data_IF_880992003560
#
_entry.id   IF_880992003560
#
_cell.length_a   1.000
_cell.length_b   1.000
_cell.length_c   1.000
_cell.angle_alpha   90.00
_cell.angle_beta   90.00
_cell.angle_gamma   90.00
#
_symmetry.space_group_name_H-M   'P 1'
#
loop_
_entity.id
_entity.type
_entity.pdbx_description
1 polymer ?
#
# COMPACT_ATOMS: atom_id res chain seq x y z
N UNK A 1 1.32 -9.97 21.67
CA UNK A 1 0.80 -8.76 21.91
C UNK A 1 -0.71 -8.29 21.87
N UNK A 2 -1.37 -7.10 23.23
CA UNK A 2 -2.35 -6.51 22.59
C UNK A 2 -2.00 -5.54 21.85
N UNK A 3 -3.37 -4.98 21.14
CA UNK A 3 -3.15 -4.25 20.29
C UNK A 3 -2.80 -2.35 20.69
N UNK A 4 -3.37 -2.21 21.79
CA UNK A 4 -3.39 -1.26 22.60
C UNK A 4 -1.73 -0.76 23.18
N UNK A 5 -0.93 -2.32 22.82
CA UNK A 5 0.41 -2.26 23.32
C UNK A 5 1.49 -1.51 22.28
N UNK A 6 0.66 -1.76 20.86
CA UNK A 6 1.72 -1.70 19.29
C UNK A 6 1.40 -0.26 19.49
N UNK A 7 2.63 0.87 19.42
CA UNK A 7 2.50 1.73 18.87
C UNK A 7 3.14 2.26 17.55
N UNK A 8 3.33 3.28 17.07
CA UNK A 8 3.91 3.33 15.84
C UNK A 8 5.29 3.77 15.47
N UNK A 9 5.55 4.08 17.15
CA UNK A 9 7.23 4.78 17.72
C UNK A 9 7.50 3.35 17.18
N UNK A 10 7.44 1.91 18.18
CA UNK A 10 7.87 0.75 17.98
C UNK A 10 8.01 0.12 16.91
N UNK A 11 6.92 0.23 15.88
CA UNK A 11 6.70 0.13 14.67
C UNK A 11 8.31 0.88 13.51
N UNK A 12 7.92 1.60 13.54
CA UNK A 12 9.20 2.46 12.93
C UNK A 12 10.52 2.37 13.83
N UNK A 13 11.00 2.64 15.08
CA UNK A 13 12.19 2.18 15.52
C UNK A 13 12.62 1.02 14.82
N UNK A 14 11.65 -0.35 15.05
CA UNK A 14 11.88 -1.73 13.95
C UNK A 14 12.29 -1.17 12.49
N UNK A 15 11.37 -0.59 11.93
CA UNK A 15 11.47 -0.66 10.45
C UNK A 15 12.91 -0.08 10.33
N UNK A 16 13.16 1.47 10.78
CA UNK A 16 14.82 2.53 10.60
C UNK A 16 16.04 0.92 11.17
N UNK A 17 15.63 0.64 12.42
CA UNK A 17 16.88 -0.34 13.26
C UNK A 17 17.06 -1.68 12.09
N UNK A 18 15.93 -1.72 11.31
CA UNK A 18 16.38 -3.03 10.75
C UNK A 18 16.30 -3.58 9.66
N UNK A 19 16.49 -2.34 8.38
CA UNK A 19 16.40 -1.72 7.06
C UNK A 19 15.15 -2.22 6.43
N UNK A 20 13.79 -1.88 7.01
CA UNK A 20 12.93 -2.03 6.25
C UNK A 20 12.72 -0.80 5.69
N UNK A 21 13.05 0.19 6.21
CA UNK A 21 12.42 2.06 5.82
C UNK A 21 13.37 3.03 6.46
N UNK A 22 14.38 3.81 5.73
CA UNK A 22 14.72 5.25 5.74
C UNK A 22 14.19 6.27 5.59
N UNK A 23 14.61 7.80 6.12
CA UNK A 23 14.38 8.60 5.91
C UNK A 23 14.99 9.09 4.48
N UNK A 24 14.47 9.44 3.09
CA UNK A 24 14.94 9.66 2.09
C UNK A 24 15.68 10.68 2.19
N UNK A 25 17.28 10.72 1.81
CA UNK A 25 18.09 11.35 1.67
C UNK A 25 18.18 12.06 2.35
N UNK A 26 19.05 10.55 3.57
CA UNK A 26 18.97 11.20 5.44
C UNK A 26 20.63 12.08 5.85
N UNK A 27 21.22 11.57 4.73
CA UNK A 27 22.76 12.21 4.97
C UNK A 27 22.48 13.67 4.77
N UNK A 28 21.55 14.13 4.36
CA UNK A 28 21.31 15.74 3.77
C UNK A 28 20.27 16.59 4.06
N UNK A 29 20.04 15.51 5.94
CA UNK A 29 18.70 15.86 6.72
C UNK A 29 17.35 15.24 6.09
N UNK A 30 17.43 14.60 4.94
CA UNK A 30 16.12 13.93 4.34
C UNK A 30 15.55 15.07 4.05
N UNK A 31 14.37 14.75 3.19
CA UNK A 31 13.16 15.26 2.36
C UNK A 31 11.76 15.05 3.25
N UNK A 32 10.95 16.12 3.68
CA UNK A 32 10.61 15.79 4.15
C UNK A 32 8.88 14.83 3.50
N UNK A 33 9.12 13.43 4.29
CA UNK A 33 7.99 12.65 3.83
C UNK A 33 8.26 11.78 2.73
N UNK A 34 9.52 11.92 2.22
CA UNK A 34 10.24 11.04 1.25
C UNK A 34 11.12 9.67 2.17
N UNK A 35 11.01 8.94 1.40
CA UNK A 35 10.99 7.35 2.03
C UNK A 35 11.63 6.74 1.61
N UNK A 36 13.25 6.02 1.48
CA UNK A 36 13.80 5.13 0.97
C UNK A 36 13.42 3.77 1.82
N UNK A 37 12.96 2.73 0.51
CA UNK A 37 13.17 1.03 1.28
C UNK A 37 14.22 0.54 1.01
N UNK A 38 15.06 -0.06 2.26
CA UNK A 38 16.24 -0.24 2.53
C UNK A 38 16.02 -2.07 2.29
N UNK A 39 16.97 -3.12 2.49
CA UNK A 39 17.22 -3.92 2.19
C UNK A 39 16.39 -5.18 2.67
N UNK A 40 15.76 -5.06 3.36
CA UNK A 40 14.57 -5.83 3.99
C UNK A 40 13.19 -4.98 3.20
N UNK A 41 12.90 -3.91 3.43
CA UNK A 41 11.67 -3.32 2.73
C UNK A 41 11.57 -3.58 1.02
N UNK A 42 12.80 -3.46 0.45
CA UNK A 42 12.71 -3.53 -0.73
C UNK A 42 11.83 -5.13 -1.60
N UNK A 43 12.53 -6.05 -0.57
CA UNK A 43 11.77 -7.39 0.07
C UNK A 43 10.39 -7.44 -0.04
N UNK A 44 10.60 -7.16 0.90
CA UNK A 44 9.07 -6.88 1.64
C UNK A 44 7.90 -6.33 0.52
N UNK A 45 8.31 -5.37 -0.08
CA UNK A 45 7.43 -4.95 -0.78
C UNK A 45 7.51 -5.10 -2.12
N UNK A 46 8.36 -5.78 -2.58
CA UNK A 46 7.98 -6.54 -3.86
C UNK A 46 7.34 -8.29 -3.70
N UNK A 47 7.38 -8.31 -2.28
CA UNK A 47 6.51 -9.34 -2.36
C UNK A 47 5.43 -9.31 -2.23
N UNK A 48 4.70 -8.26 -1.67
CA UNK A 48 3.57 -7.67 -1.60
C UNK A 48 2.76 -7.30 -3.14
N UNK A 49 3.68 -6.38 -3.60
CA UNK A 49 3.51 -6.55 -5.32
C UNK A 49 3.72 -7.97 -5.94
N UNK A 50 4.33 -8.55 -6.10
CA UNK A 50 4.07 -10.23 -6.26
C UNK A 50 2.56 -10.96 -6.28
N UNK A 51 2.31 -10.87 -4.58
CA UNK A 51 1.09 -11.20 -4.18
C UNK A 51 0.16 -10.96 -4.76
N UNK A 52 -0.05 -9.43 -4.91
CA UNK A 52 -1.13 -8.66 -5.89
C UNK A 52 -1.43 -8.97 -6.89
N UNK A 53 0.17 -9.31 -7.98
CA UNK A 53 -0.05 -9.39 -9.24
C UNK A 53 -0.48 -10.94 -9.64
N UNK A 54 0.36 -11.95 -8.74
CA UNK A 54 -0.42 -13.25 -9.09
C UNK A 54 -2.05 -13.40 -8.41
N UNK A 55 -1.98 -12.97 -7.91
CA UNK A 55 -3.88 -12.82 -7.36
C UNK A 55 -4.89 -12.58 -8.67
N UNK A 56 -4.42 -11.46 -8.77
CA UNK A 56 -5.61 -10.30 -9.66
C UNK A 56 -5.24 -10.28 -10.77
N UNK A 57 -3.80 -10.43 -11.28
CA UNK A 57 -4.12 -10.40 -12.89
C UNK A 57 -3.50 -12.47 -13.47
N UNK A 58 -2.74 -13.04 -12.60
CA UNK A 58 -2.11 -14.16 -13.27
C UNK A 58 -3.19 -15.26 -12.90
N UNK A 59 -3.48 -15.37 -12.03
CA UNK A 59 -4.73 -15.95 -11.71
C UNK A 59 -5.94 -15.86 -11.85
N UNK A 60 -6.50 -14.35 -12.04
CA UNK A 60 -7.50 -14.35 -12.41
C UNK A 60 -8.07 -14.65 -14.12
N UNK A 61 -9.02 -14.86 -14.79
CA UNK A 61 -9.46 -15.24 -15.67
C UNK A 61 -9.31 -13.86 -16.57
N UNK A 62 -10.34 -13.18 -15.77
CA UNK A 62 -10.68 -12.00 -16.49
C UNK A 62 -9.53 -11.19 -16.78
N UNK A 63 -8.07 -11.01 -15.92
CA UNK A 63 -7.43 -9.32 -16.15
C UNK A 63 -6.51 -9.79 -17.04
N UNK A 64 -5.56 -8.59 -16.97
CA UNK A 64 -4.62 -8.34 -17.63
C UNK A 64 -3.72 -7.05 -16.96
N UNK A 65 -2.38 -6.97 -17.29
CA UNK A 65 -1.69 -6.23 -17.22
C UNK A 65 -1.06 -5.29 -18.04
N UNK A 66 -0.67 -3.79 -17.74
CA UNK A 66 -0.20 -2.68 -18.28
C UNK A 66 1.42 -2.13 -17.07
N UNK A 67 2.10 -1.80 -17.57
CA UNK A 67 2.68 -0.56 -17.78
C UNK A 67 2.74 0.85 -18.39
N UNK A 68 2.08 1.75 -17.84
CA UNK A 68 1.78 2.87 -18.50
C UNK A 68 3.19 3.71 -17.71
N UNK A 69 3.48 4.55 -18.93
CA UNK A 69 4.41 5.67 -18.65
C UNK A 69 3.84 6.92 -17.70
N UNK A 70 4.49 7.20 -16.67
CA UNK A 70 4.77 8.00 -15.74
C UNK A 70 4.19 9.42 -16.62
N UNK A 71 4.96 9.97 -17.37
CA UNK A 71 4.45 11.20 -17.72
C UNK A 71 3.78 11.13 -19.08
N UNK A 72 2.32 11.86 -18.87
CA UNK A 72 1.01 11.51 -20.24
C UNK A 72 1.04 12.89 -20.69
N UNK A 73 0.29 13.00 -21.71
CA UNK A 73 0.02 13.78 -22.61
C UNK A 73 -0.94 14.55 -21.47
N UNK A 74 -0.89 16.48 -21.42
CA UNK A 74 -1.41 16.72 -20.47
C UNK A 74 -3.46 16.95 -20.35
N UNK A 75 -3.39 16.77 -21.68
CA UNK A 75 -4.63 16.50 -22.18
C UNK A 75 -5.95 15.11 -21.57
N UNK A 76 -4.67 14.15 -20.50
CA UNK A 76 -5.53 13.08 -19.84
C UNK A 76 -5.72 13.76 -18.51
N UNK A 77 -5.15 15.06 -18.09
CA UNK A 77 -5.36 15.51 -16.84
C UNK A 77 -6.49 16.75 -17.03
N UNK A 78 -6.76 17.02 -18.58
CA UNK A 78 -7.63 17.62 -18.62
C UNK A 78 -9.41 17.51 -18.92
N UNK A 79 -9.20 15.99 -19.34
CA UNK A 79 -10.24 15.00 -19.64
C UNK A 79 -10.62 14.32 -18.28
N UNK A 80 -9.76 13.99 -17.21
CA UNK A 80 -10.04 13.36 -16.03
C UNK A 80 -10.48 14.33 -14.84
N UNK A 81 -10.80 15.35 -15.03
CA UNK A 81 -10.71 16.67 -13.98
C UNK A 81 -9.37 17.00 -13.38
N UNK A 82 -8.21 16.29 -12.83
CA UNK A 82 -7.26 16.25 -12.14
C UNK A 82 -6.86 18.11 -12.38
N UNK A 83 -6.29 18.67 -13.96
CA UNK A 83 -6.26 19.99 -13.53
C UNK A 83 -7.08 21.01 -13.03
N UNK A 84 -8.71 20.47 -12.72
CA UNK A 84 -9.46 21.22 -12.62
C UNK A 84 -9.71 21.33 -11.22
N UNK A 85 -9.97 19.91 -10.32
CA UNK A 85 -10.43 19.94 -9.49
C UNK A 85 -9.60 18.78 -8.08
N UNK A 86 -8.49 18.34 -8.57
CA UNK A 86 -7.61 17.67 -8.03
C UNK A 86 -6.45 18.77 -6.99
N UNK A 87 -7.77 19.30 -5.77
CA UNK A 87 -6.77 20.23 -4.78
C UNK A 87 -7.47 20.35 -3.54
N UNK A 88 -6.50 20.55 -2.81
CA UNK A 88 -6.78 20.82 -1.31
C UNK A 88 -7.40 22.05 -0.49
N UNK A 89 -8.42 22.58 0.08
CA UNK A 89 -8.93 23.53 0.30
C UNK A 89 -7.26 24.51 1.37
N UNK A 90 -6.76 25.32 1.05
CA UNK A 90 -5.43 25.49 2.05
C UNK A 90 -5.47 26.76 2.74
N UNK A 91 -5.50 27.14 3.81
CA UNK A 91 -5.30 28.58 4.61
C UNK A 91 -3.65 28.60 5.48
N UNK A 92 -3.39 29.68 5.63
CA UNK A 92 -2.18 30.30 6.50
C UNK A 92 -2.85 30.85 7.80
N UNK A 93 -1.96 30.14 9.39
CA UNK A 93 -1.99 31.40 10.18
C UNK A 93 -1.33 32.40 10.02
N UNK A 94 -2.14 33.67 9.90
CA UNK A 94 -1.31 34.84 9.85
C UNK A 94 -0.36 35.12 11.10
N UNK A 95 -0.32 34.48 12.04
CA UNK A 95 0.52 34.48 13.18
C UNK A 95 1.94 34.08 13.38
N UNK A 96 1.69 32.14 13.44
CA UNK A 96 2.72 31.41 12.90
C UNK A 96 3.07 31.01 11.68
N UNK A 97 2.47 31.83 10.71
CA UNK A 97 2.92 31.66 9.32
C UNK A 97 2.50 29.86 8.83
N UNK A 98 2.23 28.85 9.92
CA UNK A 98 2.05 27.87 9.60
C UNK A 98 0.65 27.68 8.25
N UNK A 99 1.27 26.49 7.82
CA UNK A 99 -0.22 26.14 6.75
C UNK A 99 -0.72 24.93 6.84
N UNK A 100 -2.07 25.10 6.53
CA UNK A 100 -3.29 23.81 6.65
C UNK A 100 -4.05 23.58 6.38
N UNK A 101 -4.76 22.38 6.01
CA UNK A 101 -6.05 22.26 5.51
C UNK A 101 -7.52 22.80 6.21
N UNK A 102 -7.96 23.28 5.73
CA UNK A 102 -9.53 23.89 6.42
C UNK A 102 -10.32 22.88 6.65
N UNK A 103 -10.56 21.75 5.44
CA UNK A 103 -11.35 20.46 6.06
C UNK A 103 -10.83 19.59 7.18
N UNK A 104 -9.65 19.90 7.33
CA UNK A 104 -8.87 18.85 8.57
C UNK A 104 -9.24 19.71 9.45
N UNK A 105 -8.53 20.83 9.53
CA UNK A 105 -8.92 21.40 11.40
C UNK A 105 -10.44 21.25 11.14
N UNK A 106 -11.18 21.63 10.41
CA UNK A 106 -13.19 21.40 10.74
C UNK A 106 -13.41 20.23 11.46
N UNK A 107 -12.44 18.92 10.95
CA UNK A 107 -13.00 17.22 11.20
C UNK A 107 -12.39 17.00 12.82
N UNK A 108 -10.87 18.00 12.93
CA UNK A 108 -10.02 17.39 14.02
C UNK A 108 -10.89 18.32 15.17
N UNK A 109 -11.43 19.52 14.71
CA UNK A 109 -11.99 20.57 15.82
C UNK A 109 -13.55 19.51 15.95
N UNK A 110 -14.31 18.99 15.19
CA UNK A 110 -15.39 18.58 15.74
C UNK A 110 -15.20 16.95 16.30
N UNK A 111 -13.86 16.41 16.01
CA UNK A 111 -13.77 15.00 16.51
C UNK A 111 -13.61 15.62 18.20
N UNK A 112 -12.49 16.54 18.56
CA UNK A 112 -11.94 16.62 19.78
C UNK A 112 -13.32 17.07 20.68
N UNK A 113 -14.24 17.50 20.15
CA UNK A 113 -15.04 18.02 20.65
C UNK A 113 -16.51 17.68 20.81
N UNK A 114 -16.61 16.22 20.04
CA UNK A 114 -17.70 15.15 19.68
C UNK A 114 -19.19 16.25 19.34
N UNK A 115 -18.90 16.90 17.97
CA UNK A 115 -19.37 17.70 17.44
C UNK A 115 -20.24 16.92 16.01
N UNK A 116 -20.99 16.72 15.81
CA UNK A 116 -22.04 16.08 14.27
C UNK A 116 -21.25 17.50 13.37
N UNK A 117 -21.08 17.07 12.27
CA UNK A 117 -21.05 17.96 11.35
C UNK A 117 -22.28 18.47 10.41
N UNK A 118 -23.14 19.13 9.68
CA UNK A 118 -24.27 19.62 9.22
C UNK A 118 -24.52 18.87 7.74
N UNK A 119 -22.76 18.16 7.54
CA UNK A 119 -22.67 17.78 6.39
C UNK A 119 -21.33 17.25 5.99
N UNK A 120 -21.26 16.08 5.44
CA UNK A 120 -20.07 15.43 4.94
C UNK A 120 -18.64 16.83 4.92
N UNK A 121 -17.60 16.63 5.16
CA UNK A 121 -16.74 17.82 5.04
C UNK A 121 -16.04 18.32 3.56
N UNK A 122 -16.25 16.58 2.79
CA UNK A 122 -15.97 17.39 1.40
C UNK A 122 -17.10 17.93 0.65
N UNK A 123 -18.79 17.75 1.04
CA UNK A 123 -19.40 18.91 0.66
C UNK A 123 -19.40 20.84 1.25
N UNK A 124 -18.49 20.91 1.99
CA UNK A 124 -18.56 22.31 2.60
C UNK A 124 -18.00 23.17 1.16
N UNK A 125 -18.46 24.20 0.61
CA UNK A 125 -17.93 25.15 0.00
C UNK A 125 -16.57 26.02 0.99
N UNK A 126 -15.47 26.70 0.10
CA UNK A 126 -14.78 27.47 0.56
C UNK A 126 -15.55 28.64 2.00
N UNK A 127 -16.51 28.99 1.06
CA UNK A 127 -17.04 30.32 2.17
C UNK A 127 -17.97 29.61 3.30
N UNK A 128 -18.95 28.22 3.36
CA UNK A 128 -19.00 27.74 4.25
C UNK A 128 -17.96 26.90 5.26
N UNK A 129 -16.87 26.65 4.74
CA UNK A 129 -16.17 26.03 5.46
C UNK A 129 -15.15 27.23 6.45
N UNK A 130 -14.70 28.17 6.10
CA UNK A 130 -14.59 29.68 6.54
C UNK A 130 -15.72 30.10 7.73
N UNK A 131 -16.95 30.07 7.51
CA UNK A 131 -17.73 30.60 8.07
C UNK A 131 -17.43 29.67 9.68
N UNK A 132 -17.71 28.33 9.30
CA UNK A 132 -17.62 27.12 10.32
C UNK A 132 -17.12 27.38 11.23
N UNK A 133 -15.62 27.79 10.31
CA UNK A 133 -14.20 27.90 11.35
C UNK A 133 -14.33 29.45 12.67
N UNK A 134 -14.87 30.48 11.90
CA UNK A 134 -15.74 31.41 12.53
C UNK A 134 -16.24 31.44 13.96
N UNK A 135 -17.03 30.60 12.97
CA UNK A 135 -18.60 30.37 14.24
C UNK A 135 -18.00 29.85 15.28
N UNK A 136 -17.37 28.76 14.74
CA UNK A 136 -16.75 27.85 16.17
C UNK A 136 -15.89 28.24 16.71
N UNK A 137 -15.16 29.81 16.30
CA UNK A 137 -13.65 30.22 16.84
C UNK A 137 -12.68 28.57 17.20
N UNK A 138 -12.33 27.96 15.75
CA UNK A 138 -11.32 27.28 15.87
C UNK A 138 -10.12 28.21 16.00
N UNK A 139 -9.26 27.42 17.16
CA UNK A 139 -7.72 27.74 16.99
C UNK A 139 -6.59 27.24 15.93
N UNK A 140 -5.83 27.67 16.13
CA UNK A 140 -4.76 27.57 15.22
C UNK A 140 -3.85 26.20 15.94
N UNK A 141 -3.91 24.88 15.52
CA UNK A 141 -3.28 24.13 16.34
C UNK A 141 -1.73 24.57 16.80
N UNK A 142 -1.12 25.31 16.19
CA UNK A 142 0.18 24.99 16.15
C UNK A 142 0.41 26.37 17.55
N UNK A 143 -0.26 27.58 17.26
CA UNK A 143 0.09 28.70 18.03
C UNK A 143 -1.08 29.00 19.33
N UNK A 144 -2.50 28.20 18.43
CA UNK A 144 -3.61 28.92 19.55
C UNK A 144 -4.25 29.70 19.11
N UNK A 145 -4.04 30.90 18.17
CA UNK A 145 -4.33 31.99 17.56
C UNK A 145 -5.45 31.72 16.41
N UNK A 146 -7.00 32.44 16.52
CA UNK A 146 -7.61 32.37 15.62
C UNK A 146 -7.63 33.37 14.22
N UNK A 147 -6.38 33.86 13.81
CA UNK A 147 -6.70 34.59 12.62
C UNK A 147 -5.56 33.68 11.40
N UNK A 148 -6.76 33.25 10.43
CA UNK A 148 -6.01 32.77 9.35
C UNK A 148 -6.74 33.60 8.19
N UNK A 149 -5.68 33.17 7.00
CA UNK A 149 -6.23 33.86 5.76
C UNK A 149 -7.28 33.27 5.19
N UNK A 150 -7.55 33.55 4.05
CA UNK A 150 -8.84 33.51 3.23
C UNK A 150 -8.58 32.08 2.65
N UNK A 151 -9.02 30.62 2.27
CA UNK A 151 -9.23 29.60 1.60
C UNK A 151 -8.96 29.58 0.53
N UNK A 152 -7.75 28.67 -0.28
CA UNK A 152 -6.88 29.33 -1.51
C UNK A 152 -7.31 26.92 -2.30
N UNK A 153 -7.72 27.45 -2.96
CA UNK A 153 -7.35 25.90 -3.79
C UNK A 153 -6.10 25.66 -4.02
N UNK A 154 -5.33 24.83 -3.45
CA UNK A 154 -3.98 24.39 -4.07
C UNK A 154 -4.32 22.89 -4.84
N UNK A 155 -4.01 23.13 -6.48
CA UNK A 155 -3.59 21.72 -6.88
C UNK A 155 -2.97 20.91 -6.35
N UNK A 156 -2.69 19.48 -6.29
CA UNK A 156 -1.84 18.66 -5.74
C UNK A 156 -0.98 17.71 -6.74
N UNK A 157 -0.98 17.84 -8.04
CA UNK A 157 -0.15 17.46 -9.05
C UNK A 157 1.05 17.98 -9.16
N UNK A 158 2.11 17.40 -9.33
CA UNK A 158 3.26 17.82 -9.66
C UNK A 158 3.30 18.18 -10.84
N UNK A 159 3.85 19.56 -11.09
CA UNK A 159 4.30 19.92 -12.26
C UNK A 159 6.16 19.89 -12.72
N UNK A 160 5.99 19.67 -14.39
CA UNK A 160 7.76 20.03 -14.68
C UNK A 160 8.00 19.59 -16.25
N UNK A 161 8.65 19.83 -16.73
CA UNK A 161 8.42 20.43 -18.37
C UNK A 161 9.34 19.53 -18.67
N UNK A 162 8.80 19.54 -20.16
CA UNK A 162 9.90 18.98 -21.17
C UNK A 162 10.41 19.41 -21.88
N UNK A 163 11.18 19.08 -22.58
CA UNK A 163 12.51 20.06 -23.11
C UNK A 163 13.22 21.15 -22.46
N UNK A 164 14.10 22.21 -23.33
CA UNK A 164 14.76 23.43 -22.89
C UNK A 164 14.11 24.32 -22.28
N UNK A 165 12.89 24.56 -22.58
CA UNK A 165 11.96 25.65 -21.93
C UNK A 165 10.87 25.42 -21.18
N UNK A 166 11.14 26.18 -19.39
CA UNK A 166 9.79 26.28 -18.91
C UNK A 166 8.58 27.32 -19.00
N UNK A 167 8.30 26.59 -19.87
CA UNK A 167 6.67 27.62 -20.84
C UNK A 167 5.42 26.94 -20.69
N UNK A 168 4.73 27.51 -20.69
CA UNK A 168 2.80 26.65 -20.57
C UNK A 168 2.87 25.45 -21.58
N UNK A 169 3.52 25.45 -23.12
CA UNK A 169 3.86 24.72 -24.23
C UNK A 169 4.33 23.13 -23.57
N UNK A 170 5.30 23.59 -23.10
CA UNK A 170 6.22 22.43 -22.05
C UNK A 170 5.76 21.48 -21.13
N UNK A 171 4.64 22.34 -20.08
CA UNK A 171 4.35 22.06 -18.97
C UNK A 171 4.01 20.18 -19.13
N UNK A 172 4.22 19.49 -18.35
CA UNK A 172 4.11 18.19 -18.25
C UNK A 172 4.12 17.64 -16.35
N UNK A 173 2.94 16.76 -16.17
CA UNK A 173 2.63 16.48 -15.34
C UNK A 173 2.89 15.37 -14.30
N UNK A 174 3.44 15.30 -13.26
CA UNK A 174 3.79 13.59 -12.61
C UNK A 174 2.46 13.04 -12.24
N UNK A 175 2.10 11.65 -12.57
CA UNK A 175 0.55 11.44 -12.58
C UNK A 175 0.21 11.03 -10.96
N UNK A 176 -0.72 11.73 -10.61
CA UNK A 176 -1.44 11.59 -9.37
C UNK A 176 -1.98 10.55 -9.06
N UNK A 177 -2.18 9.26 -9.57
CA UNK A 177 -3.10 7.72 -9.81
C UNK A 177 -2.21 7.30 -11.40
N UNK A 178 -2.50 5.51 -11.45
CA UNK A 178 -2.22 4.79 -11.82
C UNK A 178 -3.38 4.57 -13.17
N UNK A 179 -5.03 4.74 -12.93
CA UNK A 179 -6.10 4.95 -13.06
C UNK A 179 -5.99 5.24 -14.87
N UNK A 180 -5.41 6.79 -14.73
CA UNK A 180 -5.61 7.01 -16.09
C UNK A 180 -4.95 6.56 -17.42
N UNK A 181 -3.80 5.97 -16.89
CA UNK A 181 -2.76 5.15 -17.99
C UNK A 181 -3.61 3.96 -18.54
N UNK A 182 -4.90 3.11 -17.54
CA UNK A 182 -5.05 2.23 -18.15
C UNK A 182 -6.56 2.36 -18.54
N UNK A 183 -7.48 3.89 -18.71
CA UNK A 183 -8.30 4.29 -19.42
C UNK A 183 -7.80 4.89 -20.87
N UNK A 184 -7.20 5.48 -20.96
CA UNK A 184 -6.20 6.04 -22.52
C UNK A 184 -5.86 4.79 -23.15
N UNK A 185 -5.43 3.36 -22.52
CA UNK A 185 -5.15 1.96 -23.35
C UNK A 185 -6.39 1.33 -23.46
N UNK A 186 -7.44 1.23 -23.00
CA UNK A 186 -8.61 0.58 -22.76
C UNK A 186 -8.90 -0.41 -24.09
N UNK A 187 -8.97 0.86 -25.53
CA UNK A 187 -8.77 0.07 -26.26
C UNK A 187 -7.93 -0.67 -27.19
N UNK A 188 -6.64 -0.09 -27.09
CA UNK A 188 -5.32 -0.86 -27.10
C UNK A 188 -5.23 -2.06 -26.44
N UNK A 189 -5.53 -1.90 -25.25
CA UNK A 189 -5.67 -3.25 -24.40
C UNK A 189 -6.24 -4.44 -24.71
N UNK A 190 -7.46 -4.04 -24.88
CA UNK A 190 -9.11 -4.55 -25.36
C UNK A 190 -8.41 -5.63 -26.71
N UNK A 191 -8.37 -4.64 -27.57
CA UNK A 191 -7.92 -5.17 -29.19
C UNK A 191 -6.85 -6.53 -29.26
N UNK A 192 -5.71 -6.28 -28.30
CA UNK A 192 -4.36 -7.16 -28.49
C UNK A 192 -4.38 -7.91 -27.17
N UNK A 193 -5.18 -7.53 -26.51
CA UNK A 193 -5.90 -9.08 -25.59
C UNK A 193 -6.88 -10.24 -26.04
N UNK A 194 -7.57 -9.63 -26.89
CA UNK A 194 -8.89 -10.18 -27.65
C UNK A 194 -9.48 -10.47 -26.84
N UNK A 195 -9.60 -9.77 -25.01
CA UNK A 195 -10.45 -9.89 -24.06
C UNK A 195 -12.22 -8.95 -24.50
N UNK A 196 -12.95 -10.14 -24.26
CA UNK A 196 -14.08 -9.62 -24.22
C UNK A 196 -14.65 -9.01 -22.51
N UNK A 197 -15.47 -7.93 -22.68
CA UNK A 197 -16.20 -7.49 -21.38
C UNK A 197 -17.13 -8.50 -20.52
N UNK A 198 -17.07 -8.90 -19.47
CA UNK A 198 -16.11 -8.07 -18.42
C UNK A 198 -14.71 -8.86 -18.74
N UNK A 199 -13.72 -7.97 -18.11
CA UNK A 199 -12.58 -7.91 -18.36
C UNK A 199 -11.80 -6.65 -17.44
N UNK A 200 -10.60 -6.82 -16.71
CA UNK A 200 -9.84 -5.90 -16.12
C UNK A 200 -8.53 -5.58 -16.47
N UNK A 201 -7.95 -4.63 -16.07
CA UNK A 201 -6.48 -4.36 -16.42
C UNK A 201 -5.71 -3.34 -15.14
N UNK A 202 -4.92 -4.32 -14.96
CA UNK A 202 -4.09 -4.40 -13.42
C UNK A 202 -2.84 -3.46 -13.68
N UNK A 203 -2.65 -2.51 -13.09
CA UNK A 203 -1.14 -1.98 -13.59
C UNK A 203 -0.39 -1.63 -11.88
N UNK A 204 0.61 -1.87 -11.44
CA UNK A 204 1.69 -1.04 -10.44
C UNK A 204 1.96 -0.53 -10.90
N UNK A 205 2.37 0.54 -10.06
CA UNK A 205 3.06 2.04 -10.55
C UNK A 205 3.17 3.21 -9.68
N UNK A 206 4.29 3.69 -9.55
CA UNK A 206 4.41 5.25 -9.25
C UNK A 206 3.84 5.86 -9.45
N UNK A 207 3.09 6.76 -8.24
CA UNK A 207 2.19 8.12 -8.37
C UNK A 207 2.71 9.39 -7.45
N UNK A 208 2.16 10.44 -7.20
CA UNK A 208 2.79 11.63 -6.89
C UNK A 208 1.64 12.53 -6.67
N UNK A 209 1.55 12.58 -5.13
CA UNK A 209 0.59 14.11 -4.77
C UNK A 209 1.41 15.01 -4.24
N UNK A 210 1.57 16.34 -4.07
CA UNK A 210 2.15 17.21 -3.80
C UNK A 210 1.43 17.82 -2.35
N UNK A 211 1.17 16.42 -1.21
CA UNK A 211 0.33 16.30 -0.07
C UNK A 211 1.06 17.42 1.08
N UNK A 212 -0.21 18.36 0.87
CA UNK A 212 0.38 19.44 2.03
C UNK A 212 0.63 18.98 3.52
N UNK A 213 -0.25 18.25 4.12
CA UNK A 213 0.26 17.45 5.60
C UNK A 213 0.21 16.06 5.56
N UNK A 214 1.19 15.38 4.85
CA UNK A 214 2.18 14.36 5.09
C UNK A 214 2.18 13.76 6.53
N UNK A 215 2.18 12.46 6.73
CA UNK A 215 2.22 12.43 7.84
C UNK A 215 1.95 10.08 8.19
N UNK A 216 2.23 10.24 9.34
CA UNK A 216 2.13 8.71 9.99
C UNK A 216 2.97 7.86 8.89
N UNK A 217 4.10 8.20 8.73
CA UNK A 217 5.28 7.60 8.35
C UNK A 217 5.03 7.41 6.93
N UNK A 218 4.69 6.21 6.21
CA UNK A 218 4.42 5.54 4.61
C UNK A 218 3.09 5.63 4.71
N UNK A 219 2.14 6.38 5.48
CA UNK A 219 0.79 6.24 5.10
C UNK A 219 0.37 6.92 4.27
N UNK A 220 0.83 8.31 4.43
CA UNK A 220 0.68 9.79 3.52
C UNK A 220 2.01 10.03 2.84
N UNK A 221 2.31 10.00 1.88
CA UNK A 221 3.74 10.25 1.40
C UNK A 221 3.47 11.04 0.34
N UNK A 222 4.38 11.81 -0.29
CA UNK A 222 4.18 12.48 -1.79
C UNK A 222 4.82 11.31 -2.86
N UNK A 223 5.17 10.19 -2.91
CA UNK A 223 6.27 9.88 -3.84
C UNK A 223 5.29 8.03 -3.13
N UNK A 224 4.27 7.39 -3.93
CA UNK A 224 4.01 6.29 -3.56
C UNK A 224 3.82 5.17 -4.72
N UNK A 225 3.54 4.40 -4.43
CA UNK A 225 3.31 3.17 -5.37
C UNK A 225 1.68 2.31 -5.33
N UNK A 226 0.89 2.34 -6.23
CA UNK A 226 -0.48 2.04 -6.27
C UNK A 226 -0.73 0.55 -6.95
N UNK A 227 -1.45 0.23 -6.54
CA UNK A 227 -1.61 -1.24 -7.87
C UNK A 227 -3.20 -1.65 -7.57
N UNK A 228 -3.50 -1.29 -9.11
CA UNK A 228 -4.81 -0.54 -9.56
C UNK A 228 -5.58 -1.37 -10.68
N UNK A 229 -6.79 -1.76 -10.04
CA UNK A 229 -7.13 -3.03 -11.40
C UNK A 229 -8.47 -1.58 -11.62
N UNK A 230 -8.54 -1.41 -13.19
CA UNK A 230 -9.83 -0.86 -13.52
C UNK A 230 -10.74 -1.96 -14.46
N UNK A 231 -11.91 -2.62 -13.81
CA UNK A 231 -12.33 -3.81 -14.16
C UNK A 231 -13.95 -3.06 -15.12
N UNK A 232 -14.04 -3.47 -16.17
CA UNK A 232 -14.74 -3.10 -17.49
C UNK A 232 -16.02 -4.27 -17.16
N UNK A 233 -17.07 -3.50 -16.79
CA UNK A 233 -18.16 -4.86 -17.34
C UNK A 233 -19.33 -3.79 -17.80
N UNK A 234 -20.27 -4.43 -18.32
CA UNK A 234 -21.42 -4.44 -19.06
C UNK A 234 -22.18 -3.23 -18.23
N UNK A 235 -22.77 -2.39 -18.70
CA UNK A 235 -23.53 -1.74 -18.08
C UNK A 235 -25.00 -2.44 -17.06
N UNK A 236 -25.44 -2.00 -15.88
CA UNK A 236 -26.30 -2.84 -15.29
C UNK A 236 -25.94 -4.32 -14.91
N UNK A 237 -25.00 -4.35 -14.71
CA UNK A 237 -23.79 -5.51 -14.08
C UNK A 237 -22.79 -4.98 -12.91
N UNK A 238 -22.47 -3.54 -12.97
CA UNK A 238 -21.85 -2.97 -12.24
C UNK A 238 -21.90 -3.39 -10.65
N UNK A 239 -22.85 -3.39 -10.07
CA UNK A 239 -23.17 -3.45 -8.89
C UNK A 239 -22.91 -5.53 -8.23
N UNK A 240 -22.47 -6.56 -9.25
CA UNK A 240 -22.46 -7.55 -8.77
C UNK A 240 -21.20 -8.04 -8.39
N UNK A 241 -19.99 -6.93 -9.79
CA UNK A 241 -19.01 -6.75 -9.93
C UNK A 241 -18.48 -5.84 -8.94
N UNK A 242 -19.23 -5.31 -8.52
CA UNK A 242 -18.93 -4.02 -6.83
C UNK A 242 -18.36 -5.17 -5.85
N UNK A 243 -19.62 -5.75 -5.94
CA UNK A 243 -19.58 -6.77 -4.39
C UNK A 243 -18.64 -7.56 -4.65
N UNK A 244 -18.83 -8.43 -5.75
CA UNK A 244 -17.00 -9.36 -6.26
C UNK A 244 -16.11 -8.57 -5.73
N UNK A 245 -16.12 -8.00 -5.54
CA UNK A 245 -14.53 -7.05 -5.79
C UNK A 245 -13.99 -6.81 -4.35
N UNK A 246 -14.99 -6.65 -3.44
CA UNK A 246 -15.20 -6.21 -2.22
C UNK A 246 -15.38 -7.47 -1.44
N UNK A 247 -15.74 -8.47 -1.68
CA UNK A 247 -15.16 -10.07 -0.74
C UNK A 247 -13.31 -10.14 -1.15
N UNK A 248 -13.59 -10.24 -2.96
CA UNK A 248 -12.40 -10.92 -3.20
C UNK A 248 -11.09 -9.95 -2.78
N UNK A 249 -11.24 -8.49 -2.32
CA UNK A 249 -10.37 -7.70 -1.54
C UNK A 249 -10.35 -8.20 -0.33
N UNK A 250 -11.20 -8.07 0.30
CA UNK A 250 -11.20 -8.59 1.69
C UNK A 250 -10.37 -9.71 1.95
N UNK A 251 -10.95 -10.99 1.16
CA UNK A 251 -9.95 -12.33 1.18
C UNK A 251 -8.48 -12.13 0.97
N UNK A 252 -8.21 -11.73 -0.01
CA UNK A 252 -6.76 -11.28 0.20
C UNK A 252 -5.95 -11.00 0.97
N UNK A 253 -6.21 -9.84 2.06
CA UNK A 253 -5.61 -9.51 3.12
C UNK A 253 -5.97 -10.28 4.39
N UNK A 254 -6.68 -11.29 4.44
CA UNK A 254 -7.06 -11.98 4.82
C UNK A 254 -5.78 -12.97 4.83
N UNK A 255 -6.31 -13.72 3.61
CA UNK A 255 -5.07 -14.87 3.05
C UNK A 255 -3.42 -14.50 3.36
N UNK A 256 -3.25 -13.16 3.57
CA UNK A 256 -1.89 -12.90 4.06
C UNK A 256 -1.47 -12.73 5.32
N UNK A 257 -2.47 -12.65 6.24
CA UNK A 257 -2.62 -12.70 7.74
C UNK A 257 -2.98 -11.43 8.24
N UNK A 258 -3.39 -10.34 7.56
CA UNK A 258 -4.11 -9.14 8.48
C UNK A 258 -5.58 -10.20 8.96
N UNK A 259 -5.98 -9.81 10.36
CA UNK A 259 -7.48 -10.35 10.76
C UNK A 259 -8.43 -9.68 10.71
N UNK A 260 -9.09 -10.50 10.72
CA UNK A 260 -10.73 -9.93 10.69
C UNK A 260 -10.99 -8.52 11.69
N UNK A 261 -10.50 -9.22 12.86
CA UNK A 261 -11.08 -7.79 13.90
C UNK A 261 -9.89 -6.97 13.92
N UNK A 262 -8.49 -6.80 12.90
CA UNK A 262 -7.92 -5.21 12.29
C UNK A 262 -8.41 -4.54 11.50
N UNK A 263 -9.57 -5.06 10.69
CA UNK A 263 -10.06 -4.88 9.42
C UNK A 263 -11.72 -4.22 9.37
N UNK A 264 -11.82 -3.65 8.51
CA UNK A 264 -13.51 -3.11 8.37
C UNK A 264 -13.89 -2.79 7.05
N UNK A 265 -14.81 -3.06 6.33
CA UNK A 265 -15.26 -2.13 5.29
C UNK A 265 -16.44 -1.30 5.95
N UNK A 266 -16.21 -0.02 5.52
CA UNK A 266 -17.13 1.19 5.32
C UNK A 266 -17.53 1.81 4.36
N UNK A 267 -18.54 1.24 3.97
CA UNK A 267 -19.59 2.15 2.95
C UNK A 267 -19.32 3.44 2.98
N UNK A 268 -19.30 4.31 1.70
CA UNK A 268 -19.57 5.96 2.01
C UNK A 268 -20.89 5.95 2.01
N UNK A 269 -21.54 7.48 2.37
CA UNK A 269 -23.20 7.73 2.45
C UNK A 269 -23.49 8.16 0.88
N UNK A 270 -24.30 8.13 0.68
CA UNK A 270 -24.47 8.88 -0.79
C UNK A 270 -24.36 10.31 -1.17
N UNK A 271 -23.85 11.10 0.30
CA UNK A 271 -23.17 12.35 0.19
C UNK A 271 -21.93 12.54 0.16
N UNK A 272 -21.27 11.39 0.44
CA UNK A 272 -19.97 11.41 0.16
C UNK A 272 -19.39 10.48 -0.95
N UNK A 273 -20.32 10.29 -2.08
CA UNK A 273 -19.75 9.53 -3.22
C UNK A 273 -19.27 11.09 -3.94
N UNK A 274 -18.39 10.30 -4.80
CA UNK A 274 -17.84 11.23 -6.09
C UNK A 274 -19.24 11.52 -6.77
N UNK A 275 -19.57 12.76 -7.50
CA UNK A 275 -20.19 12.62 -8.86
C UNK A 275 -20.70 11.83 -10.01
N UNK A 276 -19.47 11.12 -9.92
CA UNK A 276 -18.91 9.49 -10.69
C UNK A 276 -19.69 8.45 -10.51
N UNK A 277 -19.88 8.17 -9.25
CA UNK A 277 -19.87 7.13 -8.31
C UNK A 277 -21.19 6.82 -8.11
N UNK A 278 -21.44 5.89 -8.30
CA UNK A 278 -22.97 4.87 -7.27
C UNK A 278 -22.60 3.96 -6.27
N UNK A 279 -21.19 3.82 -5.74
CA UNK A 279 -21.09 3.17 -4.91
C UNK A 279 -19.42 3.07 -4.69
N UNK A 280 -19.35 3.26 -3.16
CA UNK A 280 -17.68 3.50 -2.70
C UNK A 280 -17.56 2.48 -1.56
N UNK A 281 -16.46 1.58 -1.47
CA UNK A 281 -16.54 0.97 0.32
C UNK A 281 -15.07 1.22 0.34
N UNK A 282 -14.85 1.67 1.55
CA UNK A 282 -13.07 1.22 2.05
C UNK A 282 -12.77 0.15 2.94
N UNK A 283 -11.65 -0.47 2.42
CA UNK A 283 -11.53 -1.77 3.62
C UNK A 283 -10.63 -0.62 4.17
N UNK A 284 -10.73 -0.23 5.72
CA UNK A 284 -10.18 0.57 6.56
C UNK A 284 -9.16 -0.89 7.46
N UNK A 285 -8.08 -0.39 7.89
CA UNK A 285 -7.12 -1.68 9.17
C UNK A 285 -6.94 -0.56 10.36
N UNK A 286 -7.00 -1.53 11.40
CA UNK A 286 -6.69 -0.59 12.60
C UNK A 286 -5.27 -0.47 12.90
N UNK A 287 -4.67 0.69 12.32
CA UNK A 287 -3.48 1.18 12.46
C UNK A 287 -3.22 1.75 14.42
N UNK A 288 -2.16 1.81 14.59
CA UNK A 288 -1.71 2.15 16.22
C UNK A 288 -2.22 3.66 16.27
N UNK A 289 -2.72 4.36 15.06
CA UNK A 289 -3.47 5.44 15.43
C UNK A 289 -5.09 5.95 14.70
N UNK A 290 -5.00 4.86 14.81
CA UNK A 290 -6.57 4.26 14.48
C UNK A 290 -7.21 4.10 13.41
N UNK A 291 -8.44 3.95 12.30
CA UNK A 291 -8.62 3.13 11.40
C UNK A 291 -8.41 4.06 10.37
N UNK A 292 -8.01 3.32 9.00
CA UNK A 292 -6.94 4.13 7.91
C UNK A 292 -7.34 3.17 6.64
N UNK A 293 -8.04 4.00 5.69
CA UNK A 293 -8.23 3.23 4.37
C UNK A 293 -7.13 2.79 3.81
N UNK A 294 -7.14 1.55 3.50
CA UNK A 294 -6.05 0.57 2.57
C UNK A 294 -6.35 0.78 1.16
N UNK A 295 -7.87 0.31 0.89
CA UNK A 295 -8.12 -0.30 -0.39
C UNK A 295 -9.74 1.11 -0.68
N UNK A 296 -9.65 1.65 -1.50
CA UNK A 296 -10.74 2.38 -2.51
C UNK A 296 -11.41 0.97 -3.08
N UNK A 297 -12.95 0.62 -3.09
CA UNK A 297 -13.45 -0.14 -4.37
C UNK A 297 -14.37 1.20 -4.38
N UNK A 298 -14.48 1.29 -5.90
CA UNK A 298 -15.46 2.18 -6.67
C UNK A 298 -16.49 2.32 -7.67
N UNK A 299 -17.64 2.00 -7.67
CA UNK A 299 -18.19 1.65 -8.80
C UNK A 299 -18.55 3.18 -9.65
N UNK A 300 -17.52 3.37 -11.08
CA UNK A 300 -16.97 4.59 -11.41
C UNK A 300 -17.79 4.80 -12.70
N UNK A 301 -19.12 4.01 -12.69
CA UNK A 301 -19.62 3.88 -14.21
C UNK A 301 -18.76 4.06 -15.48
N UNK A 302 -19.75 4.90 -16.85
CA UNK A 302 -18.65 4.73 -17.56
C UNK A 302 -17.70 6.34 -17.74
N UNK A 303 -17.84 6.66 -17.09
CA UNK A 303 -17.46 8.30 -16.40
C UNK A 303 -16.39 8.97 -17.47
N UNK A 304 -14.83 7.72 -16.68
CA UNK A 304 -13.65 7.98 -17.38
C UNK A 304 -13.89 7.82 -18.69
N UNK A 305 -14.22 6.73 -19.42
CA UNK A 305 -14.09 6.53 -20.76
C UNK A 305 -14.80 7.52 -21.52
N UNK A 306 -16.06 7.90 -21.23
CA UNK A 306 -16.61 8.92 -21.68
C UNK A 306 -16.18 10.24 -21.61
N UNK A 307 -15.45 11.09 -20.79
CA UNK A 307 -14.79 11.85 -20.20
C UNK A 307 -13.53 11.40 -21.36
N UNK A 308 -12.70 10.62 -21.84
CA UNK A 308 -11.79 10.66 -22.52
C UNK A 308 -12.33 10.63 -23.94
N UNK A 309 -13.28 9.91 -24.45
CA UNK A 309 -13.98 9.98 -25.43
C UNK A 309 -14.28 11.19 -26.33
N UNK A 310 -14.87 12.38 -25.21
CA UNK A 310 -15.00 13.64 -25.45
C UNK A 310 -13.67 14.90 -25.47
N UNK A 311 -12.84 14.39 -24.98
CA UNK A 311 -12.23 15.03 -25.17
C UNK A 311 -11.11 15.02 -26.42
N UNK A 312 -10.76 13.48 -26.19
CA UNK A 312 -9.60 12.92 -27.45
C UNK A 312 -10.73 12.58 -28.73
N UNK A 313 -11.80 12.29 -28.96
CA UNK A 313 -12.83 12.42 -29.89
C UNK A 313 -12.52 10.98 -30.76
N UNK A 314 -11.75 10.01 -30.08
CA UNK A 314 -11.98 9.02 -30.34
C UNK A 314 -13.02 8.00 -29.36
N UNK A 315 -13.30 6.99 -30.28
CA UNK A 315 -14.62 5.82 -29.91
C UNK A 315 -13.69 4.95 -28.76
N UNK A 316 -14.42 4.81 -27.41
CA UNK A 316 -14.30 4.65 -26.36
C UNK A 316 -15.19 3.42 -25.83
N UNK A 317 -16.15 3.01 -27.05
CA UNK A 317 -17.18 1.90 -26.68
C UNK A 317 -16.59 1.02 -27.14
N UNK A 318 -16.88 -0.06 -26.54
CA UNK A 318 -17.37 -1.42 -26.55
C UNK A 318 -18.14 -2.19 -27.83
N UNK A 319 -17.84 -2.93 -28.87
CA UNK A 319 -19.00 -3.60 -29.56
C UNK A 319 -19.12 -5.10 -28.78
N UNK A 320 -20.20 -5.71 -28.21
CA UNK A 320 -20.49 -7.04 -28.13
C UNK A 320 -21.40 -7.62 -29.44
N UNK A 321 -19.98 -8.65 -29.63
CA UNK A 321 -20.64 -9.52 -30.90
C UNK A 321 -21.67 -10.42 -30.78
N UNK A 322 -21.51 -11.06 -29.40
CA UNK A 322 -22.45 -11.96 -29.02
C UNK A 322 -23.96 -11.47 -28.99
N UNK A 323 -24.29 -10.34 -28.66
CA UNK A 323 -25.60 -9.44 -28.07
C UNK A 323 -25.55 -8.57 -29.72
N UNK A 324 -25.28 -8.53 -30.16
CA UNK A 324 -24.77 -7.32 -31.27
C UNK A 324 -25.25 -5.93 -30.89
N UNK A 325 -24.45 -5.57 -29.38
CA UNK A 325 -25.03 -4.22 -28.71
C UNK A 325 -23.92 -3.34 -28.49
N UNK A 326 -23.50 -2.14 -28.77
CA UNK A 326 -22.59 -1.13 -28.56
C UNK A 326 -23.03 -0.25 -26.87
N UNK A 327 -22.21 0.07 -26.25
CA UNK A 327 -22.30 0.82 -25.31
C UNK A 327 -20.71 0.77 -24.47
N UNK A 328 -20.40 2.02 -23.82
CA UNK A 328 -19.44 2.51 -23.26
C UNK A 328 -19.10 1.47 -21.88
N UNK A 329 -18.81 0.75 -21.46
CA UNK A 329 -18.18 -0.40 -20.18
C UNK A 329 -18.29 0.38 -19.12
N UNK A 330 -19.15 -0.13 -17.82
CA UNK A 330 -19.06 0.67 -16.87
C UNK A 330 -17.77 0.06 -16.19
N UNK A 331 -17.37 0.63 -14.71
CA UNK A 331 -15.95 0.69 -14.41
C UNK A 331 -15.95 0.41 -12.66
N UNK A 332 -15.66 -0.62 -12.30
CA UNK A 332 -15.49 -1.42 -10.93
C UNK A 332 -13.78 -0.87 -10.72
N UNK A 333 -13.13 -0.17 -9.78
CA UNK A 333 -12.15 0.50 -9.74
C UNK A 333 -11.45 -0.28 -8.07
N UNK A 334 -10.91 -1.72 -7.53
CA UNK A 334 -10.25 -1.86 -6.87
C UNK A 334 -8.97 -1.38 -6.61
N UNK A 335 -8.54 -0.26 -5.95
CA UNK A 335 -7.35 0.49 -5.99
C UNK A 335 -6.76 0.34 -3.93
N UNK A 336 -5.16 -0.03 -4.76
CA UNK A 336 -5.01 -0.32 -3.22
C UNK A 336 -3.27 0.79 -3.36
N UNK A 337 -3.00 1.36 -2.05
CA UNK A 337 -1.87 2.24 -1.81
C UNK A 337 -0.88 0.72 -1.25
N UNK A 338 0.35 0.92 -2.32
CA UNK A 338 1.03 -0.04 -1.90
C UNK A 338 1.99 -0.14 -0.41
N UNK A 339 2.39 1.30 -0.26
CA UNK A 339 2.98 1.87 0.27
C UNK A 339 2.10 1.56 2.38
N UNK A 340 0.65 1.75 1.81
CA UNK A 340 0.04 1.36 3.15
C UNK A 340 -0.08 0.17 3.64
N UNK A 341 -0.52 -0.74 2.99
CA UNK A 341 -0.85 -1.95 2.58
C UNK A 341 0.79 -2.55 3.59
N UNK A 342 1.63 -2.28 3.12
CA UNK A 342 3.11 -2.22 3.77
C UNK A 342 3.40 -2.37 5.17
N UNK A 343 2.79 -0.75 5.51
CA UNK A 343 2.53 -0.34 6.62
C UNK A 343 1.34 -1.47 7.81
N UNK A 344 0.29 -1.67 7.10
CA UNK A 344 -0.73 -2.62 7.82
C UNK A 344 0.10 -3.88 7.95
N UNK A 345 0.87 -4.65 6.92
CA UNK A 345 1.34 -5.52 7.15
C UNK A 345 2.69 -5.50 8.18
N UNK A 346 3.49 -3.98 7.98
CA UNK A 346 4.21 -4.17 9.56
C UNK A 346 3.74 -4.06 10.87
N UNK A 347 2.66 -3.55 10.48
CA UNK A 347 1.57 -3.01 12.11
C UNK A 347 1.21 -4.80 12.30
N UNK A 348 0.09 -5.07 11.63
CA UNK A 348 -0.15 -7.02 12.03
C UNK A 348 0.67 -7.70 12.19
N UNK A 349 1.95 -8.15 11.52
CA UNK A 349 3.15 -8.59 12.05
C UNK A 349 3.89 -8.75 13.14
N UNK A 350 3.99 -7.17 13.77
CA UNK A 350 4.41 -7.11 14.89
C UNK A 350 3.82 -7.37 16.07
N UNK A 351 4.72 -8.33 17.29
CA UNK A 351 4.87 -8.65 17.97
C UNK A 351 5.76 -9.10 19.18
N UNK A 352 5.46 -8.84 20.54
CA UNK A 352 6.30 -8.68 21.70
C UNK A 352 5.64 -9.72 22.74
N UNK A 353 6.50 -10.90 23.14
CA UNK A 353 6.14 -12.24 23.71
C UNK A 353 7.42 -12.22 24.67
N UNK A 354 6.85 -12.64 25.85
CA UNK A 354 8.10 -12.97 26.99
C UNK A 354 8.00 -14.30 27.44
N UNK A 355 8.97 -14.90 26.55
CA UNK A 355 9.49 -16.90 26.70
C UNK A 355 10.27 -17.22 27.62
N UNK A 356 10.03 -15.90 29.08
CA UNK A 356 10.91 -16.44 30.00
C UNK A 356 9.64 -17.00 31.27
N UNK A 357 10.14 -17.17 32.56
CA UNK A 357 9.03 -17.25 33.28
C UNK A 357 8.88 -15.52 33.82
N UNK A 358 7.87 -15.61 34.72
CA UNK A 358 7.76 -14.16 35.60
C UNK A 358 8.52 -14.20 36.16
N UNK A 359 9.01 -14.59 36.94
CA UNK A 359 10.07 -14.31 37.92
C UNK A 359 11.62 -13.40 37.17
N UNK A 360 11.72 -14.43 35.96
CA UNK A 360 13.25 -14.03 34.48
C UNK A 360 12.16 -13.65 33.78
N UNK A 361 11.81 -12.45 33.01
CA UNK A 361 11.46 -12.41 31.77
C UNK A 361 12.48 -12.31 30.75
N UNK A 362 12.19 -12.66 29.96
CA UNK A 362 12.44 -12.91 28.43
C UNK A 362 11.96 -12.58 27.64
N UNK A 363 12.14 -11.08 27.26
CA UNK A 363 11.19 -10.42 26.14
C UNK A 363 11.54 -10.87 24.49
N UNK A 364 11.06 -11.44 23.88
CA UNK A 364 10.84 -11.45 22.85
C UNK A 364 10.33 -10.65 21.70
N UNK A 365 11.50 -9.53 20.50
CA UNK A 365 10.43 -8.99 19.54
C UNK A 365 10.47 -9.89 18.53
N UNK A 366 9.31 -10.03 17.94
CA UNK A 366 9.08 -11.02 16.83
C UNK A 366 8.15 -9.94 15.24
N UNK A 367 8.27 -10.08 14.13
CA UNK A 367 7.80 -9.99 13.04
C UNK A 367 7.02 -11.42 12.29
N UNK A 368 5.92 -11.51 12.70
CA UNK A 368 4.88 -12.74 12.20
C UNK A 368 4.61 -12.58 11.05
N UNK A 369 4.72 -12.16 9.90
CA UNK A 369 4.90 -12.00 8.42
C UNK A 369 4.01 -13.67 8.07
N UNK A 370 3.21 -13.16 6.98
CA UNK A 370 3.15 -14.13 6.47
C UNK A 370 4.33 -14.74 5.49
N UNK A 371 4.66 -16.34 5.59
CA UNK A 371 6.09 -17.07 4.98
C UNK A 371 6.13 -16.43 3.48
N UNK A 372 5.09 -15.98 2.92
CA UNK A 372 5.18 -15.58 1.54
C UNK A 372 5.24 -13.97 1.00
N UNK A 373 5.06 -13.35 2.38
CA UNK A 373 5.45 -11.99 2.19
C UNK A 373 6.85 -11.29 3.24
N UNK A 374 7.46 -12.67 3.71
CA UNK A 374 8.79 -12.54 4.46
C UNK A 374 9.92 -11.71 3.76
N UNK A 375 10.68 -11.15 3.80
CA UNK A 375 11.65 -10.20 3.30
C UNK A 375 13.06 -11.48 3.40
N UNK A 376 13.03 -12.44 4.29
CA UNK A 376 14.23 -13.54 4.10
C UNK A 376 13.26 -14.64 4.61
N UNK A 377 13.67 -15.72 3.58
CA UNK A 377 13.12 -16.68 4.01
C UNK A 377 13.31 -17.50 4.64
N UNK A 378 14.67 -17.94 4.80
CA UNK A 378 15.51 -18.70 5.22
C UNK A 378 16.31 -17.86 6.09
N UNK A 379 16.91 -18.55 7.07
CA UNK A 379 17.99 -17.68 7.81
C UNK A 379 18.92 -18.86 8.06
N UNK A 380 20.12 -19.32 7.68
CA UNK A 380 21.07 -20.22 7.88
C UNK A 380 22.16 -20.01 8.58
N UNK A 381 22.45 -20.88 9.35
CA UNK A 381 23.08 -20.67 11.09
C UNK A 381 23.88 -21.75 11.60
N UNK A 382 25.43 -21.51 10.80
CA UNK A 382 26.27 -22.69 12.02
C UNK A 382 26.07 -22.55 12.86
N UNK A 383 25.75 -23.77 13.99
CA UNK A 383 26.28 -24.11 15.27
C UNK A 383 27.74 -23.22 15.97
N UNK A 384 28.61 -23.37 15.17
CA UNK A 384 29.90 -22.91 15.39
C UNK A 384 30.90 -22.60 13.96
N UNK A 385 31.44 -21.55 13.66
CA UNK A 385 32.38 -20.87 12.95
C UNK A 385 33.08 -22.02 12.22
N UNK A 386 33.91 -23.42 13.14
CA UNK A 386 33.93 -24.35 12.34
C UNK A 386 32.83 -24.98 11.09
N UNK A 387 32.00 -24.46 11.36
CA UNK A 387 30.73 -25.09 10.53
C UNK A 387 30.43 -24.65 9.34
N UNK A 388 31.19 -23.45 9.05
CA UNK A 388 30.68 -22.62 8.39
C UNK A 388 30.20 -23.09 6.77
N UNK A 389 31.69 -24.27 6.33
CA UNK A 389 31.79 -24.46 5.44
C UNK A 389 30.52 -25.00 4.80
N UNK A 390 30.25 -26.17 5.40
CA UNK A 390 28.84 -27.14 5.66
C UNK A 390 27.77 -26.54 5.25
N UNK A 391 27.21 -25.24 6.26
CA UNK A 391 26.14 -24.23 6.53
C UNK A 391 26.32 -23.62 5.02
N UNK A 392 27.90 -22.88 4.29
CA UNK A 392 27.77 -22.28 3.25
C UNK A 392 27.17 -22.99 2.24
N UNK A 393 27.31 -24.59 1.86
CA UNK A 393 26.90 -25.21 1.15
C UNK A 393 25.67 -25.18 1.01
N UNK A 394 24.86 -25.47 2.18
CA UNK A 394 23.41 -25.55 2.40
C UNK A 394 22.73 -24.08 1.79
N UNK A 395 23.53 -22.60 2.60
CA UNK A 395 22.98 -21.62 2.00
C UNK A 395 23.11 -21.63 0.31
N UNK A 396 24.10 -21.67 -0.29
CA UNK A 396 24.40 -21.90 -1.79
C UNK A 396 23.24 -22.65 -2.53
N UNK A 397 22.76 -23.22 -2.04
CA UNK A 397 21.45 -24.14 -2.66
C UNK A 397 20.49 -23.33 -2.52
N UNK A 398 19.95 -23.14 -1.23
CA UNK A 398 18.74 -22.26 -1.04
C UNK A 398 18.47 -21.25 -1.58
N UNK A 399 19.60 -20.48 -1.77
CA UNK A 399 19.65 -18.88 -2.17
C UNK A 399 19.31 -18.87 -3.72
N UNK A 400 19.01 -20.11 -4.53
CA UNK A 400 19.25 -20.02 -5.97
C UNK A 400 17.52 -20.02 -6.08
N UNK A 401 17.02 -20.49 -5.23
CA UNK A 401 15.22 -20.64 -5.33
C UNK A 401 14.65 -19.21 -4.16
N UNK A 402 15.32 -18.84 -2.82
CA UNK A 402 14.36 -18.35 -2.00
C UNK A 402 15.61 -17.36 -1.27
N UNK A 403 14.95 -16.02 -1.37
CA UNK A 403 15.81 -15.43 -0.48
C UNK A 403 16.17 -15.86 0.89
N UNK A 404 17.62 -15.74 1.11
CA UNK A 404 18.21 -16.34 2.41
C UNK A 404 19.05 -15.80 2.83
N UNK A 405 19.43 -15.74 4.52
CA UNK A 405 20.31 -14.91 5.15
C UNK A 405 21.13 -16.22 6.04
N UNK A 406 22.33 -15.49 5.81
CA UNK A 406 23.46 -16.35 6.02
C UNK A 406 23.89 -15.48 7.72
N UNK A 407 24.02 -16.07 8.82
CA UNK A 407 24.89 -15.26 10.03
C UNK A 407 25.43 -16.69 10.65
N UNK A 408 26.89 -16.38 11.18
CA UNK A 408 27.91 -16.59 11.96
C UNK A 408 27.94 -15.61 13.35
N UNK A 409 27.89 -14.77 13.54
CA UNK A 409 27.69 -13.73 14.05
C UNK A 409 27.62 -14.00 15.71
N UNK A 410 28.10 -14.14 16.87
CA UNK A 410 27.67 -14.41 17.74
C UNK A 410 27.17 -15.65 18.42
N UNK A 411 26.21 -15.57 19.51
CA UNK A 411 25.89 -17.35 19.58
C UNK A 411 24.20 -17.71 18.85
N UNK A 412 24.18 -18.94 18.85
CA UNK A 412 23.11 -19.43 18.40
C UNK A 412 21.78 -18.72 18.59
N UNK A 413 21.77 -18.28 19.84
CA UNK A 413 20.82 -18.02 20.47
C UNK A 413 20.01 -16.02 19.84
N UNK A 414 21.46 -15.66 19.58
CA UNK A 414 21.37 -14.38 19.37
C UNK A 414 21.10 -13.89 17.79
N UNK A 415 21.45 -15.23 17.11
CA UNK A 415 20.81 -15.43 15.81
C UNK A 415 19.20 -15.73 15.50
N UNK A 416 19.02 -16.44 15.96
CA UNK A 416 17.39 -16.34 16.34
C UNK A 416 16.67 -15.22 16.51
N UNK A 417 17.17 -14.46 17.36
CA UNK A 417 16.49 -13.17 17.65
C UNK A 417 16.71 -12.74 16.52
N UNK A 418 17.81 -12.36 16.23
CA UNK A 418 18.17 -10.86 14.37
C UNK A 418 16.55 -11.90 13.78
N UNK A 419 16.88 -13.05 13.25
CA UNK A 419 16.01 -13.63 12.37
C UNK A 419 14.34 -13.61 12.39
N UNK A 420 14.11 -13.61 14.31
CA UNK A 420 12.75 -13.17 14.69
C UNK A 420 12.39 -11.68 14.28
N UNK A 421 13.13 -10.62 14.65
CA UNK A 421 12.94 -9.50 14.71
C UNK A 421 12.78 -8.87 13.04
N UNK A 422 13.65 -9.56 11.89
CA UNK A 422 13.22 -9.03 10.81
C UNK A 422 12.13 -10.53 10.48
N UNK A 423 11.76 -11.00 10.99
CA UNK A 423 10.26 -12.19 10.26
C UNK A 423 10.59 -13.21 9.29
N UNK A 424 12.11 -13.65 9.43
CA UNK A 424 12.31 -14.94 8.88
C UNK A 424 11.39 -16.21 9.63
N UNK A 425 11.07 -16.88 8.95
CA UNK A 425 9.87 -17.39 9.45
C UNK A 425 10.35 -19.01 9.39
N UNK A 426 11.54 -19.50 8.52
CA UNK A 426 12.44 -20.50 9.03
C UNK A 426 13.90 -20.26 9.05
N UNK A 427 14.29 -20.84 10.24
CA UNK A 427 15.55 -20.94 10.51
C UNK A 427 16.82 -22.16 10.27
N UNK A 428 17.65 -22.40 9.66
CA UNK A 428 18.37 -23.79 9.68
C UNK A 428 19.36 -23.46 9.97
N UNK A 429 19.73 -24.70 11.81
CA UNK A 429 20.99 -25.03 12.20
C UNK A 429 21.73 -25.66 11.30
N UNK A 430 23.18 -25.80 10.66
CA UNK A 430 23.61 -26.65 10.53
C UNK A 430 24.38 -27.09 11.95
N UNK A 431 24.22 -28.32 12.32
CA UNK A 431 25.37 -28.55 13.20
C UNK A 431 26.70 -29.80 13.61
N UNK A 432 26.99 -30.51 15.00
CA UNK A 432 28.47 -30.93 14.07
C UNK A 432 28.00 -32.47 13.55
N UNK A 433 26.56 -32.71 14.69
CA UNK A 433 25.54 -33.68 14.03
C UNK A 433 25.22 -33.96 12.29
N UNK A 434 25.38 -32.50 11.66
CA UNK A 434 24.92 -32.86 10.42
C UNK A 434 25.91 -32.90 9.44
N UNK A 435 27.58 -33.05 10.01
CA UNK A 435 28.67 -33.79 9.15
C UNK A 435 28.50 -35.26 9.12
N UNK A 436 28.03 -35.43 10.47
CA UNK A 436 27.32 -37.40 9.92
C UNK A 436 26.22 -37.78 9.66
N UNK A 437 24.89 -37.33 9.69
CA UNK A 437 23.93 -37.60 8.97
C UNK A 437 23.83 -36.37 7.97
N UNK A 438 23.82 -35.73 7.54
CA UNK A 438 23.36 -35.12 6.12
C UNK A 438 21.96 -34.49 6.37
N UNK A 439 22.08 -33.98 7.91
CA UNK A 439 21.12 -33.39 8.06
C UNK A 439 20.89 -31.78 8.94
N UNK A 440 20.28 -31.13 8.85
CA UNK A 440 20.02 -30.28 9.36
C UNK A 440 18.65 -29.55 10.60
N UNK A 441 18.71 -29.10 11.60
CA UNK A 441 17.54 -28.36 12.00
C UNK A 441 17.21 -27.57 11.69
N UNK A 442 15.53 -27.63 11.42
CA UNK A 442 15.11 -26.52 10.95
C UNK A 442 13.78 -25.98 11.82
N UNK A 443 13.95 -24.55 13.02
CA UNK A 443 13.18 -24.08 13.26
C UNK A 443 12.23 -22.81 12.89
N UNK A 444 10.96 -23.32 13.31
CA UNK A 444 9.72 -22.58 12.42
C UNK A 444 10.15 -21.35 13.61
N UNK A 445 9.85 -20.02 13.47
CA UNK A 445 9.89 -19.25 13.87
C UNK A 445 8.39 -18.81 15.12
N UNK A 446 7.24 -19.07 14.46
CA UNK A 446 6.44 -18.71 15.06
C UNK A 446 5.77 -19.93 16.07
N UNK A 447 6.07 -21.13 16.44
CA UNK A 447 6.23 -22.05 17.36
C UNK A 447 6.89 -22.71 17.76
N UNK A 448 8.29 -22.21 17.49
CA UNK A 448 9.78 -22.21 17.97
C UNK A 448 9.96 -23.87 17.98
N UNK A 449 9.83 -24.91 17.51
CA UNK A 449 9.62 -26.42 16.89
C UNK A 449 10.28 -25.86 16.08
N UNK A 450 11.19 -27.29 16.55
CA UNK A 450 12.89 -27.78 15.69
C UNK A 450 12.39 -28.96 15.10
N UNK A 451 12.70 -29.32 13.68
CA UNK A 451 12.28 -30.67 13.56
C UNK A 451 13.77 -30.82 12.50
N UNK A 452 14.12 -32.47 12.15
CA UNK A 452 15.65 -32.70 11.80
C UNK A 452 15.41 -33.05 10.38
N UNK A 453 15.56 -32.29 9.48
CA UNK A 453 15.34 -32.40 7.90
C UNK A 453 16.70 -33.12 7.13
N UNK A 454 16.57 -33.74 6.20
CA UNK A 454 18.14 -34.42 5.31
C UNK A 454 18.29 -33.02 4.41
N UNK A 455 19.33 -32.93 4.01
CA UNK A 455 19.61 -32.00 3.50
C UNK A 455 19.29 -31.57 1.63
N UNK A 456 19.31 -33.02 1.43
CA UNK A 456 18.55 -33.19 -0.10
C UNK A 456 17.10 -33.13 0.00
N UNK A 457 16.40 -33.25 1.32
CA UNK A 457 15.02 -33.02 1.37
C UNK A 457 14.19 -31.65 1.53
N UNK A 458 15.20 -30.47 1.64
CA UNK A 458 15.22 -29.08 2.18
C UNK A 458 14.12 -28.86 0.91
N UNK A 459 14.49 -28.96 0.01
CA UNK A 459 13.79 -28.37 -1.28
C UNK A 459 12.63 -28.88 -1.16
N UNK A 460 12.35 -30.46 -0.95
CA UNK A 460 10.81 -30.91 -1.19
C UNK A 460 9.92 -30.27 -0.10
N UNK A 461 10.50 -30.02 1.49
CA UNK A 461 10.29 -29.53 2.40
C UNK A 461 9.82 -28.02 2.47
N UNK A 462 10.23 -26.96 1.71
CA UNK A 462 10.10 -25.44 1.64
C UNK A 462 9.38 -25.22 0.18
N UNK A 463 8.50 -26.59 -0.18
CA UNK A 463 8.25 -26.19 -1.93
C UNK A 463 7.12 -25.40 -1.77
N UNK A 464 6.34 -25.56 -0.53
CA UNK A 464 4.93 -25.25 -0.46
C UNK A 464 4.93 -24.03 0.86
N UNK A 465 5.88 -23.79 1.47
CA UNK A 465 6.13 -23.28 2.30
C UNK A 465 5.88 -21.37 2.61
N UNK A 466 5.78 -21.32 1.48
CA UNK A 466 6.44 -19.71 0.45
C UNK A 466 5.18 -19.52 -0.20
N UNK A 467 3.77 -20.16 -0.58
CA UNK A 467 2.85 -19.99 -1.69
C UNK A 467 2.34 -19.36 -0.89
N UNK A 468 1.17 -17.89 -1.63
CA UNK A 468 0.24 -17.07 -1.01
C UNK A 468 -1.03 -17.92 -1.78
#
# INVERSE_FOLDING_TARGET
MRQEDKTMDKIVTLAKGRGFIYPGSEIYGGLANTWDYGNLGVELKNNVKKAWWQKFVQENPYNVGVDCAILMNPQTWVASGHLAGFSDPLMDCKQCKERFRADKIIEDFAQDNNLELPKPIDAFSKEEMMDYIKDHNIPCPSCGKHDFTEIRQFNLMFKTFQGVTEDAKNTVYLRPETAQGIFVNFKNVQRTSRKKVPFGIGQIGKSFRNEITPGNFIFRIREFEQMELEFFCKPGTDLEWFQYWRGFCRDWLLSLGIKEDEMRLRDHDPEELCFYSKGTTDIEFLFPFGWGELWGIADRTDYDLTQHQEVSKQDMSYFDDETNERYVPYVVEPSLGCDRVLLAFLCAAYDEENIGTEEKPDMRTVMRFHPALAPVKIGVLPLSKKLNEGAEKVYAQLCKKYNCEFDDRGNIGKRYRRQDEIGTPFCITYDFESENDGAVTVRDRDTMEQVRIKIEELDQYFADKFTF
#
